data_IF_920263172206
#
_entry.id   IF_920263172206
#
_cell.length_a   1.000
_cell.length_b   1.000
_cell.length_c   1.000
_cell.angle_alpha   90.00
_cell.angle_beta   90.00
_cell.angle_gamma   90.00
#
_symmetry.space_group_name_H-M   'P 1'
#
loop_
_entity.id
_entity.type
_entity.pdbx_description
1 polymer ?
#
# COMPACT_ATOMS: atom_id res chain seq x y z
N UNK A 1 5.16 24.08 13.63
CA UNK A 1 5.38 23.47 12.46
C UNK A 1 7.08 24.17 11.56
N UNK A 2 5.92 25.20 11.02
CA UNK A 2 7.15 26.02 10.30
C UNK A 2 8.24 26.58 11.38
N UNK A 3 7.86 27.21 12.47
CA UNK A 3 9.07 27.88 12.91
C UNK A 3 10.12 26.69 13.56
N UNK A 4 9.78 25.65 13.45
CA UNK A 4 11.06 24.47 13.62
C UNK A 4 12.08 24.46 12.34
N UNK A 5 11.57 24.58 11.48
CA UNK A 5 12.24 24.29 10.49
C UNK A 5 13.51 25.47 10.24
N UNK A 6 14.82 24.26 9.71
CA UNK A 6 16.20 25.87 9.32
C UNK A 6 17.34 24.93 8.94
N UNK A 7 18.21 25.07 8.53
CA UNK A 7 19.28 24.06 7.92
C UNK A 7 19.73 22.78 8.48
N UNK A 8 19.17 22.45 9.27
CA UNK A 8 19.87 21.05 10.02
C UNK A 8 18.15 20.23 9.69
N UNK A 9 16.98 20.72 9.17
CA UNK A 9 16.46 19.66 8.61
C UNK A 9 16.22 18.62 7.44
N UNK A 10 16.22 17.47 8.11
CA UNK A 10 15.79 16.68 7.56
C UNK A 10 14.78 16.62 5.60
N UNK A 11 15.17 16.14 4.68
CA UNK A 11 13.75 16.17 3.74
C UNK A 11 13.96 14.77 3.22
N UNK A 12 12.75 13.93 3.34
CA UNK A 12 12.15 13.12 2.72
C UNK A 12 11.22 13.48 1.75
N UNK A 13 10.64 13.01 0.22
CA UNK A 13 9.98 13.34 -0.64
C UNK A 13 9.00 12.18 -0.37
N UNK A 14 7.69 12.70 -1.33
CA UNK A 14 6.92 11.52 -1.73
C UNK A 14 6.97 11.96 -3.34
N UNK A 15 7.11 10.95 -3.82
CA UNK A 15 6.54 11.39 -5.94
C UNK A 15 5.92 10.32 -5.89
N UNK A 16 5.12 10.96 -6.87
CA UNK A 16 4.31 10.09 -7.82
C UNK A 16 3.66 11.16 -9.08
N UNK A 17 2.77 10.17 -10.07
CA UNK A 17 1.82 11.25 -10.91
C UNK A 17 0.69 10.26 -11.22
N UNK A 18 -0.42 11.03 -10.30
CA UNK A 18 -0.59 12.89 -10.48
C UNK A 18 -0.49 12.43 -8.63
N UNK A 19 0.36 13.37 -8.14
CA UNK A 19 0.59 13.57 -6.67
C UNK A 19 -0.51 14.14 -6.06
N UNK A 20 -1.37 15.08 -6.24
CA UNK A 20 -2.30 16.18 -5.50
C UNK A 20 -3.23 15.27 -4.60
N UNK A 21 -3.61 14.16 -4.41
CA UNK A 21 -4.63 13.47 -3.68
C UNK A 21 -2.95 12.88 -2.33
N UNK A 22 -1.76 12.82 -2.09
CA UNK A 22 -1.03 11.62 -1.43
C UNK A 22 -1.33 13.03 0.29
N UNK A 23 -1.91 11.47 1.22
CA UNK A 23 -2.03 11.95 2.79
C UNK A 23 -0.08 12.25 3.29
N UNK A 24 0.59 11.47 2.88
CA UNK A 24 2.18 11.58 3.45
C UNK A 24 2.79 12.55 3.52
N UNK A 25 2.78 13.91 3.04
CA UNK A 25 3.28 15.14 3.57
C UNK A 25 2.79 15.63 4.76
N UNK A 26 1.60 15.54 5.13
CA UNK A 26 1.24 15.97 6.22
C UNK A 26 1.75 15.36 7.58
N UNK A 27 0.63 13.45 7.08
CA UNK A 27 1.24 12.60 7.98
C UNK A 27 2.23 12.38 8.61
N UNK A 28 3.00 12.12 7.78
CA UNK A 28 4.42 11.10 8.05
C UNK A 28 5.20 13.03 8.68
N UNK A 29 5.26 13.95 8.07
CA UNK A 29 6.06 14.57 8.72
C UNK A 29 5.35 14.91 10.60
N UNK A 30 4.21 14.84 10.29
CA UNK A 30 3.44 15.23 11.72
C UNK A 30 3.87 13.62 12.76
N UNK A 31 3.78 12.91 12.19
CA UNK A 31 4.82 11.45 12.52
C UNK A 31 6.15 12.22 13.31
N UNK A 32 7.07 12.19 12.38
CA UNK A 32 8.14 12.71 12.78
C UNK A 32 8.42 13.74 13.83
N UNK A 33 7.51 14.89 13.80
CA UNK A 33 7.43 15.53 15.07
C UNK A 33 6.98 15.21 16.40
N UNK A 34 6.30 14.09 16.24
CA UNK A 34 5.76 13.61 17.58
C UNK A 34 7.03 12.85 18.04
N UNK A 35 7.91 12.12 17.50
CA UNK A 35 8.69 11.69 17.76
C UNK A 35 10.16 12.71 17.96
N UNK A 36 9.87 14.04 17.88
CA UNK A 36 11.23 14.67 18.22
C UNK A 36 11.88 14.77 16.66
N UNK A 37 11.66 14.31 16.13
CA UNK A 37 12.38 14.35 14.49
C UNK A 37 12.06 15.72 13.78
N UNK A 38 13.70 16.66 13.65
CA UNK A 38 13.61 17.58 12.78
C UNK A 38 13.63 17.35 11.24
N UNK A 39 12.28 16.52 10.91
CA UNK A 39 12.31 16.44 9.31
C UNK A 39 10.96 16.31 8.84
N UNK A 40 10.95 16.83 7.35
CA UNK A 40 9.86 16.74 6.64
C UNK A 40 9.41 15.80 5.27
N UNK A 41 8.51 16.19 5.02
CA UNK A 41 8.38 15.44 4.26
C UNK A 41 7.67 16.48 2.76
N UNK A 42 8.19 16.47 1.58
CA UNK A 42 7.68 17.19 0.39
C UNK A 42 7.04 16.60 -0.45
N UNK A 43 6.37 16.53 -1.40
CA UNK A 43 5.37 16.09 -2.78
C UNK A 43 6.26 17.15 -4.05
N UNK A 44 6.60 15.22 -4.71
CA UNK A 44 7.16 15.33 -5.55
C UNK A 44 6.32 14.86 -7.17
N UNK A 45 5.48 15.90 -7.98
CA UNK A 45 4.89 15.46 -9.15
C UNK A 45 6.11 15.22 -10.17
N UNK A 46 6.50 14.19 -10.42
CA UNK A 46 7.55 13.22 -11.84
C UNK A 46 6.59 12.64 -12.57
N UNK A 47 6.91 12.59 -13.87
CA UNK A 47 6.52 12.20 -14.57
C UNK A 47 7.17 10.64 -14.53
N UNK A 48 6.72 9.20 -15.13
CA UNK A 48 7.27 8.10 -15.62
C UNK A 48 8.89 8.18 -15.98
N UNK A 49 8.68 9.08 -16.98
CA UNK A 49 9.63 9.55 -18.23
C UNK A 49 11.27 9.84 -17.31
N UNK A 50 10.94 10.71 -16.32
CA UNK A 50 11.74 11.97 -15.32
C UNK A 50 12.16 11.18 -13.89
N UNK A 51 11.77 9.82 -13.66
CA UNK A 51 12.11 9.03 -11.94
C UNK A 51 13.45 9.40 -11.93
N UNK A 52 14.20 8.50 -13.21
CA UNK A 52 15.71 8.53 -12.90
C UNK A 52 16.28 8.89 -12.06
N UNK A 53 15.58 10.61 -13.80
CA UNK A 53 17.02 11.75 -13.43
C UNK A 53 16.55 12.28 -12.34
N UNK A 54 15.24 12.62 -12.03
CA UNK A 54 15.05 13.09 -10.74
C UNK A 54 15.86 12.54 -9.29
N UNK A 55 15.57 11.08 -9.37
CA UNK A 55 15.88 10.58 -7.87
C UNK A 55 17.38 10.49 -7.95
N UNK A 56 18.37 10.85 -9.57
CA UNK A 56 19.96 11.09 -9.23
C UNK A 56 19.96 12.54 -8.66
N UNK A 57 19.26 13.40 -9.03
CA UNK A 57 19.13 14.58 -8.61
C UNK A 57 18.91 15.04 -7.13
N UNK A 58 18.04 14.41 -6.77
CA UNK A 58 17.61 14.71 -5.42
C UNK A 58 18.54 13.83 -4.55
N UNK A 59 19.57 12.95 -5.32
CA UNK A 59 20.82 11.93 -4.42
C UNK A 59 21.63 12.71 -3.74
N UNK A 60 22.02 13.79 -4.67
CA UNK A 60 22.98 14.67 -4.19
C UNK A 60 22.88 16.06 -3.10
N UNK A 61 21.32 16.02 -2.41
CA UNK A 61 21.73 16.56 -1.88
C UNK A 61 21.23 15.51 -0.71
N UNK A 62 22.76 16.29 0.39
CA UNK A 62 22.90 15.45 1.68
C UNK A 62 21.98 15.51 2.75
N UNK A 63 21.14 15.96 2.75
CA UNK A 63 19.94 16.38 4.43
C UNK A 63 18.73 15.49 3.52
N UNK A 64 18.58 14.57 2.53
CA UNK A 64 17.54 14.25 1.56
C UNK A 64 17.92 12.60 2.07
N UNK A 65 17.01 12.16 2.87
CA UNK A 65 17.31 10.58 3.91
C UNK A 65 16.60 9.25 3.39
N UNK A 66 15.14 10.21 2.97
CA UNK A 66 14.24 8.85 2.20
C UNK A 66 13.22 9.63 1.39
N UNK A 67 13.13 8.54 0.30
CA UNK A 67 11.71 8.78 -0.69
C UNK A 67 10.81 7.84 -0.56
N UNK A 68 9.20 8.88 -0.60
CA UNK A 68 8.38 7.68 -0.38
C UNK A 68 7.61 7.41 -1.58
N UNK A 69 7.15 6.48 -2.30
CA UNK A 69 7.16 6.40 -3.72
C UNK A 69 5.53 5.99 -3.58
N UNK A 70 4.59 6.22 -4.43
CA UNK A 70 3.27 6.11 -5.23
C UNK A 70 3.00 6.04 -6.44
N UNK A 71 1.74 5.43 -7.06
CA UNK A 71 1.01 5.18 -8.49
C UNK A 71 2.11 6.42 -9.45
N UNK A 72 2.47 5.82 -10.54
CA UNK A 72 2.93 5.01 -11.09
C UNK A 72 4.15 4.22 -10.39
N UNK A 73 4.85 4.48 -9.67
CA UNK A 73 6.51 4.65 -9.84
C UNK A 73 7.14 3.52 -9.06
N UNK A 74 6.46 2.64 -8.32
CA UNK A 74 6.70 1.64 -7.16
C UNK A 74 7.34 0.58 -7.87
N UNK A 75 7.36 0.31 -9.33
CA UNK A 75 7.91 -0.88 -9.78
C UNK A 75 9.54 -0.38 -10.16
N UNK A 76 9.32 0.82 -11.23
CA UNK A 76 10.25 1.31 -11.25
C UNK A 76 11.55 2.18 -10.43
N UNK A 77 10.48 2.34 -8.92
CA UNK A 77 11.55 2.45 -8.41
C UNK A 77 12.77 1.22 -7.61
N UNK A 78 12.00 0.24 -7.59
CA UNK A 78 12.11 -0.74 -7.22
C UNK A 78 13.55 -1.85 -8.34
N UNK A 79 13.76 -0.99 -9.35
CA UNK A 79 15.04 -1.16 -10.22
C UNK A 79 16.00 0.17 -10.04
N UNK A 80 16.20 1.32 -8.91
CA UNK A 80 16.68 2.00 -8.75
C UNK A 80 17.14 2.13 -7.04
N UNK A 81 17.12 0.32 -6.65
CA UNK A 81 17.48 0.52 -5.18
C UNK A 81 18.83 -0.57 -5.14
N UNK A 82 19.49 0.31 -4.79
CA UNK A 82 20.79 -1.23 -4.80
C UNK A 82 20.69 -2.13 -3.58
N UNK A 83 19.61 -2.41 -2.74
CA UNK A 83 19.77 -2.74 -1.87
C UNK A 83 17.64 -2.81 -1.94
N UNK A 84 17.27 -4.09 -1.18
CA UNK A 84 15.49 -4.14 -1.11
C UNK A 84 15.37 -5.24 0.15
N UNK A 85 14.21 -5.49 0.62
CA UNK A 85 13.82 -5.87 1.53
C UNK A 85 13.25 -7.15 0.70
N UNK A 86 13.38 -8.55 1.32
CA UNK A 86 12.78 -9.76 0.84
C UNK A 86 11.15 -9.43 0.09
N UNK A 87 10.30 -9.17 1.00
CA UNK A 87 9.06 -8.68 0.58
C UNK A 87 8.67 -7.76 -0.82
N UNK A 88 9.89 -6.56 -0.77
CA UNK A 88 9.91 -5.77 -1.60
C UNK A 88 10.94 -6.09 -3.53
N UNK A 89 11.79 -7.21 -2.78
CA UNK A 89 12.28 -8.14 -3.76
C UNK A 89 11.13 -9.54 -4.40
N UNK A 90 10.60 -9.96 -3.65
CA UNK A 90 9.57 -10.73 -4.08
C UNK A 90 8.37 -9.84 -5.08
N UNK A 91 7.97 -8.53 -4.50
CA UNK A 91 7.21 -8.11 -5.52
C UNK A 91 7.48 -7.36 -6.57
N UNK A 92 8.94 -6.99 -6.58
CA UNK A 92 9.45 -6.19 -7.98
C UNK A 92 8.85 -4.62 -7.48
N UNK A 93 8.65 -4.23 -6.16
CA UNK A 93 7.96 -2.77 -6.20
C UNK A 93 8.26 -2.24 -5.16
N UNK A 94 8.72 -1.30 -4.21
CA UNK A 94 8.62 -0.57 -3.28
C UNK A 94 7.88 0.61 -3.59
N UNK A 95 7.68 0.61 -1.57
CA UNK A 95 6.78 2.32 -1.96
C UNK A 95 7.69 3.00 -0.63
N UNK A 96 8.72 2.70 0.03
CA UNK A 96 9.67 3.59 0.52
C UNK A 96 10.71 3.25 0.44
N UNK A 97 11.67 4.30 -0.15
CA UNK A 97 13.36 3.72 -0.15
C UNK A 97 14.02 4.83 1.35
N UNK A 98 14.92 4.22 1.54
CA UNK A 98 15.92 4.85 2.87
C UNK A 98 17.51 4.59 2.09
N UNK A 99 18.43 5.77 2.37
CA UNK A 99 19.70 6.50 1.70
C UNK A 99 20.32 5.22 3.34
N UNK A 100 21.47 4.33 2.35
CA UNK A 100 22.63 3.73 2.79
C UNK A 100 23.32 4.57 2.89
N UNK A 101 24.29 4.27 3.75
CA UNK A 101 25.34 4.87 4.28
C UNK A 101 26.56 5.54 3.27
N UNK A 102 26.27 4.48 2.44
CA UNK A 102 27.13 4.51 0.63
C UNK A 102 26.43 5.72 0.12
N UNK A 103 25.37 6.13 0.28
CA UNK A 103 24.19 7.16 -0.21
C UNK A 103 23.64 6.72 -1.80
N UNK A 104 23.79 5.26 -1.41
CA UNK A 104 22.44 4.36 -2.88
C UNK A 104 21.46 3.85 -1.87
N UNK A 105 20.20 3.65 -2.58
CA UNK A 105 18.74 3.50 -2.19
C UNK A 105 18.52 1.58 -1.38
N UNK A 106 18.31 1.78 -0.11
CA UNK A 106 17.67 1.07 0.25
C UNK A 106 16.15 0.85 0.09
N UNK A 107 15.05 -0.29 -0.70
CA UNK A 107 13.81 -0.23 -0.98
C UNK A 107 13.20 -1.05 -0.06
N UNK A 108 11.76 -0.87 0.45
CA UNK A 108 10.98 -1.41 0.95
C UNK A 108 9.61 -1.49 0.88
N UNK A 109 8.56 -2.45 1.09
CA UNK A 109 7.04 -2.03 0.67
C UNK A 109 5.89 -2.62 1.67
N UNK A 110 5.55 -1.61 2.58
CA UNK A 110 4.22 -1.48 3.60
C UNK A 110 3.20 -1.85 3.12
N UNK A 111 2.46 -1.56 1.91
CA UNK A 111 1.13 -1.11 1.33
C UNK A 111 0.61 -2.86 2.26
N UNK A 112 1.22 -4.40 1.80
CA UNK A 112 0.38 -4.91 2.25
C UNK A 112 0.44 -5.18 3.83
N UNK A 113 1.44 -4.93 4.56
CA UNK A 113 1.81 -5.31 5.96
C UNK A 113 1.00 -4.28 7.03
N UNK A 114 0.82 -3.06 6.22
CA UNK A 114 -0.08 -2.25 6.71
C UNK A 114 -1.51 -2.32 6.91
N UNK A 115 -2.11 -2.90 5.20
CA UNK A 115 -3.12 -3.47 5.58
C UNK A 115 -3.85 -4.40 6.12
N UNK A 116 -3.01 -5.34 6.77
CA UNK A 116 -3.11 -6.58 7.10
C UNK A 116 -2.79 -6.00 8.72
N UNK A 117 -2.37 -4.97 9.22
CA UNK A 117 -2.35 -4.83 10.36
C UNK A 117 -3.79 -3.73 10.65
N UNK A 118 -4.40 -2.84 9.70
CA UNK A 118 -5.19 -2.03 10.08
C UNK A 118 -6.89 -3.18 10.19
N UNK A 119 -6.28 -4.10 9.35
CA UNK A 119 -7.61 -5.59 9.40
C UNK A 119 -7.43 -5.83 10.65
N UNK A 120 -6.59 -5.97 11.31
CA UNK A 120 -6.26 -7.03 12.70
C UNK A 120 -6.65 -5.77 13.67
N UNK A 121 -6.68 -4.65 13.31
CA UNK A 121 -7.05 -3.48 14.81
C UNK A 121 -8.63 -3.37 14.43
N UNK A 122 -9.08 -3.87 13.64
CA UNK A 122 -10.76 -3.83 13.22
C UNK A 122 -11.41 -5.12 13.25
N UNK A 123 -10.12 -6.05 14.29
CA UNK A 123 -10.75 -7.80 15.07
C UNK A 123 -10.80 -8.54 13.70
N UNK A 124 -10.54 -8.24 12.43
CA UNK A 124 -9.95 -9.48 11.58
C UNK A 124 -9.12 -10.53 11.96
N UNK A 125 -9.20 -11.71 11.85
CA UNK A 125 -8.52 -12.96 12.19
C UNK A 125 -8.11 -13.49 10.56
N UNK A 126 -6.82 -13.27 10.03
CA UNK A 126 -6.93 -13.64 8.23
C UNK A 126 -6.69 -14.87 8.36
N UNK A 127 -5.87 -15.77 9.56
CA UNK A 127 -5.59 -16.88 9.69
C UNK A 127 -6.42 -18.12 9.50
N UNK A 128 -6.17 -19.10 8.44
CA UNK A 128 -7.03 -20.09 7.98
C UNK A 128 -8.48 -19.36 7.49
N UNK A 129 -8.29 -18.28 6.64
CA UNK A 129 -9.61 -17.89 6.19
C UNK A 129 -10.03 -18.30 4.81
N UNK A 130 -10.95 -18.17 4.05
CA UNK A 130 -10.73 -17.81 2.60
C UNK A 130 -10.90 -16.14 1.99
N UNK A 131 -9.95 -15.97 2.12
CA UNK A 131 -10.07 -14.69 1.43
C UNK A 131 -10.29 -13.76 -0.04
N UNK A 132 -11.30 -12.96 -1.02
CA UNK A 132 -11.33 -12.71 -2.13
C UNK A 132 -10.41 -11.17 -2.24
N UNK A 133 -9.82 -11.00 -3.11
CA UNK A 133 -8.50 -9.80 -3.48
C UNK A 133 -9.32 -9.20 -4.49
N UNK A 134 -9.90 -8.10 -4.92
CA UNK A 134 -10.12 -7.19 -6.02
C UNK A 134 -9.09 -6.58 -6.83
N UNK A 135 -8.29 -6.41 -7.14
CA UNK A 135 -7.22 -5.38 -7.79
C UNK A 135 -5.69 -6.49 -7.68
N UNK A 136 -5.09 -6.55 -8.75
CA UNK A 136 -3.36 -6.95 -9.05
C UNK A 136 -2.96 -6.60 -9.22
N UNK A 137 -2.74 -5.07 -8.81
CA UNK A 137 -1.67 -3.79 -9.21
C UNK A 137 -1.05 -3.53 -8.10
N UNK A 138 -0.22 -2.38 -7.98
CA UNK A 138 0.94 -2.63 -6.93
C UNK A 138 1.06 -2.80 -5.50
N UNK A 139 -0.79 -1.98 -4.82
CA UNK A 139 -0.85 -2.24 -3.67
C UNK A 139 -1.58 -3.66 -3.72
N UNK A 140 -2.59 -4.27 -4.39
CA UNK A 140 -2.69 -5.55 -4.05
C UNK A 140 -2.23 -6.37 -4.41
N UNK A 141 -0.68 -6.31 -5.01
CA UNK A 141 0.08 -7.76 -5.06
C UNK A 141 0.77 -7.73 -3.82
N UNK A 142 0.82 -6.25 -3.22
CA UNK A 142 1.60 -6.43 -2.13
C UNK A 142 0.48 -7.34 -0.69
N UNK A 143 -0.79 -6.20 -1.08
CA UNK A 143 -1.53 -7.21 0.07
C UNK A 143 -1.70 -8.17 0.34
N UNK A 144 -1.93 -8.95 -1.47
CA UNK A 144 -1.74 -10.64 -1.67
C UNK A 144 -0.70 -11.12 -0.70
N UNK A 145 0.25 -10.78 -0.76
CA UNK A 145 1.65 -11.38 -0.57
C UNK A 145 1.43 -11.55 0.80
N UNK A 146 0.81 -10.21 1.34
CA UNK A 146 0.81 -10.04 3.22
C UNK A 146 -0.35 -10.85 3.97
N UNK A 147 -1.25 -11.27 2.97
CA UNK A 147 -2.35 -12.19 3.56
C UNK A 147 -1.89 -13.35 3.15
N UNK A 148 -1.22 -14.30 1.96
CA UNK A 148 -0.57 -15.37 2.49
C UNK A 148 0.32 -15.37 3.66
N UNK A 149 1.33 -14.86 3.91
CA UNK A 149 2.09 -14.91 4.69
C UNK A 149 1.09 -14.86 5.97
N UNK A 150 0.07 -14.30 6.33
CA UNK A 150 -0.98 -14.19 7.47
C UNK A 150 -1.48 -15.27 7.56
N UNK A 151 -1.60 -16.53 6.61
CA UNK A 151 -1.76 -17.96 6.76
C UNK A 151 -3.24 -17.74 6.78
N UNK A 152 -3.52 -17.60 5.90
CA UNK A 152 -5.11 -17.63 4.79
C UNK A 152 -4.88 -18.80 4.39
N UNK A 153 -6.03 -19.39 4.64
CA UNK A 153 -6.07 -20.68 3.80
C UNK A 153 -6.37 -20.74 2.14
N UNK A 154 -6.93 -19.91 1.72
CA UNK A 154 -7.10 -19.77 0.02
C UNK A 154 -7.37 -18.58 0.02
N UNK A 155 -6.46 -17.76 -1.07
CA UNK A 155 -6.39 -16.59 -1.84
C UNK A 155 -7.35 -16.67 -2.94
N UNK A 156 -8.11 -16.23 -3.36
CA UNK A 156 -8.45 -15.92 -4.49
C UNK A 156 -8.44 -14.41 -5.28
N UNK A 157 -8.36 -14.28 -6.50
CA UNK A 157 -7.28 -12.93 -6.99
C UNK A 157 -8.52 -12.55 -8.15
N UNK A 158 -9.25 -11.99 -7.96
CA UNK A 158 -9.62 -10.74 -9.21
C UNK A 158 -9.20 -9.64 -9.95
N UNK A 159 -9.04 -9.48 -11.11
CA UNK A 159 -8.48 -8.42 -12.40
C UNK A 159 -8.92 -8.18 -12.91
N UNK A 160 -9.23 -7.36 -13.83
CA UNK A 160 -9.47 -7.29 -15.18
C UNK A 160 -8.63 -7.18 -16.09
N UNK A 161 -7.02 -7.31 -15.89
CA UNK A 161 -5.69 -7.84 -16.58
C UNK A 161 -5.52 -9.53 -16.37
N UNK A 162 -5.87 -10.23 -17.29
CA UNK A 162 -6.21 -11.94 -16.90
C UNK A 162 -4.15 -11.92 -16.48
N UNK A 163 -3.84 -11.09 -17.31
CA UNK A 163 -2.10 -11.38 -17.08
C UNK A 163 -1.27 -11.02 -16.01
N UNK A 164 -1.94 -9.90 -15.19
CA UNK A 164 -1.51 -9.08 -13.79
C UNK A 164 -1.99 -10.31 -12.95
N UNK A 165 -3.13 -10.74 -13.12
CA UNK A 165 -3.89 -11.52 -12.27
C UNK A 165 -3.29 -13.08 -12.51
N UNK A 166 -2.81 -13.81 -13.34
CA UNK A 166 -1.77 -14.99 -13.01
C UNK A 166 -0.95 -14.82 -12.95
N UNK A 167 -0.04 -13.87 -13.45
CA UNK A 167 1.25 -13.45 -13.18
C UNK A 167 1.41 -13.87 -11.32
N UNK A 168 0.53 -12.36 -10.56
CA UNK A 168 0.62 -12.54 -9.31
C UNK A 168 0.21 -14.15 -8.74
N UNK A 169 -0.99 -15.10 -9.11
CA UNK A 169 -1.14 -16.01 -8.31
C UNK A 169 0.15 -16.98 -8.71
N UNK A 170 0.52 -17.31 -9.68
CA UNK A 170 1.42 -18.13 -9.88
C UNK A 170 2.30 -18.08 -8.53
N UNK A 171 2.98 -17.00 -8.93
CA UNK A 171 4.09 -16.09 -8.18
C UNK A 171 4.03 -16.33 -6.64
N UNK A 172 2.40 -16.30 -6.45
CA UNK A 172 2.03 -16.61 -4.53
C UNK A 172 2.17 -17.83 -4.58
N UNK A 173 1.30 -19.12 -5.57
CA UNK A 173 1.03 -20.48 -5.36
C UNK A 173 2.81 -20.98 -5.07
N UNK A 174 4.16 -20.24 -5.54
CA UNK A 174 5.44 -20.90 -5.77
C UNK A 174 5.73 -20.65 -4.06
N UNK A 175 5.44 -19.71 -3.35
CA UNK A 175 5.61 -19.80 -1.60
C UNK A 175 4.85 -20.77 -0.86
N UNK A 176 4.03 -21.69 -1.56
CA UNK A 176 3.94 -23.44 -1.25
C UNK A 176 3.10 -22.44 0.84
N UNK A 177 2.34 -21.48 0.93
CA UNK A 177 1.93 -21.06 2.11
C UNK A 177 0.28 -21.40 2.12
N UNK A 178 -0.20 -20.61 1.08
CA UNK A 178 -1.90 -20.98 1.08
C UNK A 178 -2.12 -21.24 -0.20
N UNK A 179 -2.96 -21.65 -0.54
CA UNK A 179 -3.59 -21.98 -1.93
C UNK A 179 -4.36 -20.55 -2.69
N UNK A 180 -3.71 -20.21 -4.05
CA UNK A 180 -4.37 -19.38 -4.35
C UNK A 180 -4.87 -19.27 -5.75
N UNK A 181 -6.02 -18.76 -6.07
CA UNK A 181 -6.90 -18.87 -7.27
C UNK A 181 -7.16 -17.94 -7.86
N UNK A 182 -7.77 -18.28 -9.32
CA UNK A 182 -8.27 -17.49 -9.67
C UNK A 182 -9.59 -16.98 -9.04
N UNK A 183 -9.88 -15.58 -9.25
CA UNK A 183 -11.16 -15.13 -8.08
C UNK A 183 -12.25 -14.48 -9.34
N UNK A 184 -13.18 -13.97 -9.27
CA UNK A 184 -14.23 -12.95 -9.98
C UNK A 184 -15.05 -12.05 -8.54
N UNK A 185 -15.48 -11.26 -9.49
CA UNK A 185 -16.18 -10.18 -8.15
C UNK A 185 -17.14 -10.73 -7.31
N UNK A 186 -17.66 -12.22 -7.81
CA UNK A 186 -18.38 -12.61 -6.96
C UNK A 186 -18.10 -12.84 -5.34
N UNK A 187 -18.38 -12.21 -4.34
CA UNK A 187 -17.82 -12.41 -3.23
C UNK A 187 -18.71 -13.09 -1.91
N UNK A 188 -19.25 -14.24 -2.73
CA UNK A 188 -20.06 -15.61 -2.21
C UNK A 188 -19.22 -16.44 -1.36
N UNK A 189 -19.23 -17.24 -0.49
CA UNK A 189 -18.66 -17.92 0.26
C UNK A 189 -17.20 -17.38 0.93
N UNK A 190 -16.42 -16.40 0.83
CA UNK A 190 -15.54 -15.56 1.72
C UNK A 190 -15.81 -15.26 2.68
N UNK A 191 -15.09 -15.10 3.56
CA UNK A 191 -14.41 -14.66 5.26
C UNK A 191 -14.46 -13.13 4.85
N UNK A 192 -13.25 -12.73 4.35
CA UNK A 192 -12.85 -11.84 3.50
C UNK A 192 -12.64 -11.21 2.25
N UNK A 193 -13.24 -10.08 2.20
CA UNK A 193 -13.55 -9.22 0.83
C UNK A 193 -12.49 -7.74 0.80
N UNK A 194 -11.60 -8.21 -0.10
CA UNK A 194 -10.98 -7.04 -0.19
C UNK A 194 -11.17 -5.95 -1.53
N UNK A 195 -11.08 -4.50 -1.87
CA UNK A 195 -10.70 -4.04 -2.65
C UNK A 195 -9.57 -3.27 -3.11
N UNK A 196 -8.76 -3.33 -3.43
CA UNK A 196 -7.17 -3.00 -4.02
C UNK A 196 -7.36 -2.30 -5.41
N UNK A 197 -8.59 -1.70 -6.06
CA UNK A 197 -8.63 -1.40 -6.83
C UNK A 197 -9.07 0.42 -7.02
N UNK A 198 -8.69 1.23 -8.29
CA UNK A 198 -9.43 2.45 -7.55
C UNK A 198 -10.85 2.58 -7.96
N UNK A 199 -11.85 1.80 -7.87
CA UNK A 199 -13.07 1.50 -8.34
C UNK A 199 -13.63 2.24 -7.17
N UNK A 200 -14.60 3.05 -7.03
CA UNK A 200 -14.94 4.03 -6.28
C UNK A 200 -14.72 4.93 -5.58
N UNK A 201 -13.23 5.65 -5.90
CA UNK A 201 -12.68 6.72 -5.85
C UNK A 201 -13.69 8.15 -6.70
N UNK A 202 -13.88 7.56 -8.08
CA UNK A 202 -14.82 8.52 -8.61
C UNK A 202 -16.78 8.28 -8.41
N UNK A 203 -17.62 9.76 -8.34
CA UNK A 203 -19.22 9.47 -8.77
C UNK A 203 -19.36 8.57 -9.73
N UNK A 204 -20.27 7.76 -9.77
CA UNK A 204 -20.30 7.23 -11.03
C UNK A 204 -19.66 5.28 -11.19
N UNK A 205 -18.20 5.20 -10.48
CA UNK A 205 -17.68 4.03 -10.55
C UNK A 205 -18.17 2.89 -10.13
N UNK A 206 -18.01 1.66 -10.93
CA UNK A 206 -18.94 0.59 -10.48
C UNK A 206 -18.36 -0.13 -9.36
N UNK A 207 -19.06 -0.68 -8.73
CA UNK A 207 -18.88 -1.33 -7.27
C UNK A 207 -17.94 -2.57 -7.84
N UNK A 208 -16.26 -3.00 -6.99
CA UNK A 208 -15.77 -3.58 -7.15
C UNK A 208 -15.67 -4.87 -6.75
N UNK A 209 -17.19 -5.30 -6.43
CA UNK A 209 -17.40 -6.80 -6.24
C UNK A 209 -19.25 -6.32 -6.01
N UNK A 210 -20.05 -7.61 -6.01
CA UNK A 210 -21.64 -7.50 -6.34
C UNK A 210 -22.05 -7.69 -4.52
N UNK A 211 -21.83 -6.30 -4.47
CA UNK A 211 -22.64 -6.53 -3.18
C UNK A 211 -23.57 -6.77 -2.09
N UNK A 212 -24.64 -6.94 -3.28
CA UNK A 212 -26.01 -7.23 -2.95
C UNK A 212 -25.50 -8.95 -2.09
N UNK A 213 -24.44 -9.88 -2.12
CA UNK A 213 -24.28 -10.91 -1.98
C UNK A 213 -22.93 -10.61 -0.82
N UNK A 214 -22.93 -8.97 0.21
CA UNK A 214 -22.33 -9.66 0.94
C UNK A 214 -23.15 -9.57 2.19
N UNK A 215 -22.44 -10.64 3.28
CA UNK A 215 -23.02 -11.40 4.54
C UNK A 215 -22.46 -10.54 5.50
N UNK A 216 -23.05 -10.45 6.77
CA UNK A 216 -22.78 -9.63 8.66
C UNK A 216 -22.01 -10.43 8.91
N UNK A 217 -21.37 -11.54 8.65
CA UNK A 217 -19.84 -12.37 8.98
C UNK A 217 -18.97 -12.23 8.18
N UNK A 218 -18.67 -11.42 7.29
CA UNK A 218 -17.78 -11.16 6.31
C UNK A 218 -17.13 -9.91 6.60
N UNK A 219 -15.67 -9.60 6.99
CA UNK A 219 -14.97 -8.93 7.12
C UNK A 219 -14.60 -8.16 5.27
N UNK A 220 -14.84 -7.00 5.28
CA UNK A 220 -14.70 -6.11 3.91
C UNK A 220 -13.55 -4.77 4.21
N UNK A 221 -12.47 -4.82 3.35
CA UNK A 221 -11.45 -4.03 3.27
C UNK A 221 -11.25 -2.98 2.40
N UNK A 222 -10.91 -1.73 2.17
CA UNK A 222 -11.11 -1.04 1.13
C UNK A 222 -9.65 -0.17 1.03
N UNK A 223 -9.03 0.07 0.18
CA UNK A 223 -7.42 0.65 -0.25
C UNK A 223 -8.01 2.64 -0.26
N UNK A 224 -8.72 2.71 -0.46
CA UNK A 224 -9.50 4.02 -1.01
C UNK A 224 -9.33 5.12 0.46
N UNK A 225 -9.00 5.90 -0.13
CA UNK A 225 -8.82 7.35 1.19
C UNK A 225 -9.64 8.36 0.84
N UNK A 226 -9.73 8.41 -0.23
CA UNK A 226 -10.97 9.34 -1.23
C UNK A 226 -11.79 8.86 -1.95
N UNK A 227 -13.58 8.57 -1.82
CA UNK A 227 -14.33 9.40 -0.39
C UNK A 227 -13.78 8.35 1.10
N UNK A 228 -13.47 9.03 2.30
CA UNK A 228 -13.13 8.26 3.39
C UNK A 228 -13.94 7.17 3.68
N UNK A 229 -15.56 7.27 3.42
CA UNK A 229 -16.01 6.24 3.10
C UNK A 229 -16.00 5.86 1.79
N UNK A 230 -15.89 4.48 1.14
CA UNK A 230 -16.15 4.32 -0.17
C UNK A 230 -17.45 3.68 -0.21
N UNK A 231 -17.98 3.35 -1.64
CA UNK A 231 -19.25 3.44 -1.66
C UNK A 231 -19.06 1.71 -1.27
N UNK A 232 -17.99 0.58 -1.51
CA UNK A 232 -18.22 -0.58 -0.90
C UNK A 232 -18.17 -0.56 0.66
N UNK A 233 -17.14 0.68 1.27
CA UNK A 233 -17.41 0.21 2.74
C UNK A 233 -19.01 0.70 3.25
N UNK A 234 -19.59 1.71 2.57
CA UNK A 234 -20.79 2.13 2.99
C UNK A 234 -22.01 0.82 2.86
N UNK A 235 -21.90 0.44 1.48
CA UNK A 235 -22.89 -1.18 1.26
C UNK A 235 -22.01 -2.45 2.56
N UNK A 236 -21.17 -2.54 2.58
CA UNK A 236 -20.28 -3.27 3.58
C UNK A 236 -21.27 -2.85 5.16
N UNK A 237 -21.49 -1.82 5.30
CA UNK A 237 -21.71 -1.37 6.95
C UNK A 237 -22.77 -1.47 7.09
N UNK A 238 -23.88 -1.35 6.04
CA UNK A 238 -25.12 -1.46 5.32
C UNK A 238 -25.65 -2.84 5.99
N UNK A 239 -24.75 -3.57 5.45
CA UNK A 239 -25.05 -5.33 5.91
C UNK A 239 -24.46 -5.95 6.88
N UNK A 240 -24.46 -5.17 8.21
CA UNK A 240 -24.10 -5.57 9.02
C UNK A 240 -22.32 -6.04 8.88
N UNK A 241 -21.29 -5.75 8.15
CA UNK A 241 -19.59 -6.46 8.01
C UNK A 241 -18.83 -5.56 8.89
N UNK A 242 -17.99 -6.13 9.40
CA UNK A 242 -17.33 -5.51 9.93
C UNK A 242 -16.09 -4.72 9.03
N UNK A 243 -15.52 -3.69 9.25
CA UNK A 243 -15.02 -2.83 7.78
C UNK A 243 -13.45 -2.12 8.30
N UNK A 244 -12.40 -2.41 7.62
CA UNK A 244 -11.38 -1.37 7.57
C UNK A 244 -11.40 -0.74 6.09
N UNK A 245 -10.96 0.78 6.18
CA UNK A 245 -10.40 1.62 5.45
C UNK A 245 -9.46 2.15 4.74
N UNK A 246 -9.21 2.90 4.11
CA UNK A 246 -8.23 3.29 3.28
C UNK A 246 -7.61 4.24 4.15
N UNK A 247 -7.93 5.06 5.27
CA UNK A 247 -7.15 5.70 6.02
C UNK A 247 -7.04 4.86 7.38
N UNK A 248 -7.64 3.86 8.03
CA UNK A 248 -7.30 2.73 8.65
C UNK A 248 -5.61 2.18 8.37
N UNK A 249 -5.80 1.59 6.89
CA UNK A 249 -4.00 0.78 5.87
C UNK A 249 -3.01 2.26 6.34
N UNK A 250 -3.88 3.48 5.59
CA UNK A 250 -2.71 4.61 5.55
C UNK A 250 -1.76 5.01 6.98
N UNK A 251 -3.12 4.81 8.02
CA UNK A 251 -2.09 5.05 9.71
C UNK A 251 -1.36 4.08 10.13
N UNK A 252 -1.58 2.75 9.25
CA UNK A 252 -0.01 2.05 9.62
C UNK A 252 0.67 1.59 8.27
N UNK A 253 0.54 1.66 7.21
CA UNK A 253 1.47 2.27 6.58
C UNK A 253 2.48 3.42 6.57
N UNK A 254 1.83 4.55 7.36
CA UNK A 254 2.43 5.71 7.66
C UNK A 254 3.80 5.63 8.78
N UNK A 255 3.07 4.72 9.77
CA UNK A 255 3.79 4.38 10.89
C UNK A 255 5.59 3.07 10.59
N UNK A 256 5.29 2.55 10.45
CA UNK A 256 6.09 1.24 9.63
C UNK A 256 6.86 2.50 8.75
N UNK A 257 6.55 3.36 7.36
CA UNK A 257 7.31 4.12 6.75
C UNK A 257 8.10 5.28 7.59
N UNK A 258 7.86 5.49 9.00
CA UNK A 258 8.54 6.49 9.88
C UNK A 258 9.51 5.73 10.35
N UNK A 259 8.93 4.08 11.07
CA UNK A 259 9.90 3.53 11.56
C UNK A 259 11.08 3.27 10.02
N UNK A 260 10.95 3.14 9.49
CA UNK A 260 12.40 2.46 8.19
C UNK A 260 12.78 3.79 7.95
N UNK A 261 12.11 4.85 7.56
CA UNK A 261 13.02 5.66 7.39
C UNK A 261 13.89 6.36 8.49
N UNK A 262 13.54 6.63 9.50
CA UNK A 262 14.47 7.09 10.70
C UNK A 262 15.11 5.79 11.33
N UNK A 263 15.25 4.60 11.15
CA UNK A 263 15.96 3.13 11.10
C UNK A 263 17.06 3.69 10.48
N UNK A 264 18.46 3.35 11.40
CA UNK A 264 20.01 4.21 10.09
C UNK A 264 20.31 2.72 10.41
#
# INVERSE_FOLDING_TARGET
MLEQLNGATRVHYIVGDPIAQVKSPAGVTQAYAERGHNAIVVPAHVSPANLSAWLVGVSLAQNVDGVIVTVPHKFASFDLCATASERATFLNAVNTMRRNVDGTWHGDMFDGLGFVEAMRDRGCRPTGTLALLVGAGGAGSAIAHALVLSGVNTLAIHDESGTRRTTLVDRLNGLNVSTVIHGSNDPTGYDIVINATPMGMKSGDPLPVDCAKLAASMFVGCVITVPAISPLIAAARERGCATSTGADMFGRVRDLMVDFLLSH
#
